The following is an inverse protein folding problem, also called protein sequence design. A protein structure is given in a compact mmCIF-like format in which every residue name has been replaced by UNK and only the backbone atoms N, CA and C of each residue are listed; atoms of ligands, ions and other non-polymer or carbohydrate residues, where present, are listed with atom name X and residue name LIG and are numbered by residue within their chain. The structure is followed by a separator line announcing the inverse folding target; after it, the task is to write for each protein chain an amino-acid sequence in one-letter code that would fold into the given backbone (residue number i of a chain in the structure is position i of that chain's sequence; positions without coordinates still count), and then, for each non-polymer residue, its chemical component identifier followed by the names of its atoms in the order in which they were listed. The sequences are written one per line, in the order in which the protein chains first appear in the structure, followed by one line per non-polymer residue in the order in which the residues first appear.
data_IF_814186772333
#
_entry.id   IF_814186772333
#
_cell.length_a   1.000
_cell.length_b   1.000
_cell.length_c   1.000
_cell.angle_alpha   90.00
_cell.angle_beta   90.00
_cell.angle_gamma   90.00
#
_symmetry.space_group_name_H-M   'P 1'
#
loop_
_entity.id
_entity.type
_entity.pdbx_description
1 polymer ?
#
# COMPACT_ATOMS: atom_id res chain seq x y z
N UNK A 1 -1.45 -7.31 48.53
CA UNK A 1 -2.94 -7.87 47.99
C UNK A 1 -2.80 -6.45 47.16
N UNK A 2 -2.86 -6.05 45.61
CA UNK A 2 -2.87 -6.91 44.01
C UNK A 2 -2.90 -5.76 43.58
N UNK A 3 -2.01 -5.58 42.08
CA UNK A 3 -2.10 -6.39 41.41
C UNK A 3 -0.24 -6.12 40.60
N UNK A 4 0.59 -6.56 40.44
CA UNK A 4 1.19 -6.67 39.67
C UNK A 4 1.03 -6.21 38.09
N UNK A 5 1.26 -4.91 37.57
CA UNK A 5 0.76 -4.97 36.19
C UNK A 5 1.68 -5.54 35.35
N UNK A 6 0.37 -6.66 35.09
CA UNK A 6 1.13 -7.13 33.74
C UNK A 6 1.35 -6.68 32.12
N UNK A 7 2.77 -6.86 32.09
CA UNK A 7 3.31 -6.28 31.07
C UNK A 7 3.43 -7.28 30.18
N UNK A 8 2.65 -7.36 29.27
CA UNK A 8 2.01 -7.95 27.75
C UNK A 8 3.33 -8.14 27.62
N UNK A 9 4.32 -9.36 27.46
CA UNK A 9 4.81 -10.23 27.13
C UNK A 9 4.53 -11.13 25.63
N UNK A 10 4.69 -10.39 24.47
CA UNK A 10 3.99 -11.34 23.69
C UNK A 10 2.82 -11.26 23.44
N UNK A 11 1.99 -10.18 23.02
CA UNK A 11 0.43 -10.85 22.55
C UNK A 11 -0.30 -9.35 22.66
N UNK A 12 -1.09 -8.97 21.98
CA UNK A 12 -1.74 -7.70 21.41
C UNK A 12 -3.47 -7.66 22.87
N UNK A 13 -2.67 -6.62 22.88
CA UNK A 13 -3.72 -6.12 24.14
C UNK A 13 -5.21 -5.61 23.67
N UNK A 14 -5.97 -7.14 23.40
CA UNK A 14 -7.44 -6.89 22.79
C UNK A 14 -8.49 -6.46 23.90
N UNK A 15 -7.82 -6.43 25.29
CA UNK A 15 -8.92 -6.31 26.29
C UNK A 15 -9.10 -5.00 26.47
N UNK A 16 -7.73 -3.92 26.54
CA UNK A 16 -8.02 -2.49 26.36
C UNK A 16 -8.73 -2.07 25.16
N UNK A 17 -9.44 -0.51 25.55
CA UNK A 17 -9.67 0.04 24.57
C UNK A 17 -8.99 0.80 23.60
N UNK A 18 -7.25 0.94 24.21
CA UNK A 18 -6.18 1.22 23.35
C UNK A 18 -5.88 0.28 22.49
N UNK A 19 -5.69 -0.62 22.76
CA UNK A 19 -4.99 -2.23 21.89
C UNK A 19 -5.95 -2.32 21.04
N UNK A 20 -7.35 -2.26 21.05
CA UNK A 20 -8.73 -2.46 20.04
C UNK A 20 -8.21 -1.15 18.93
N UNK A 21 -7.81 0.10 19.07
CA UNK A 21 -7.57 0.82 18.73
C UNK A 21 -5.87 0.70 17.82
N UNK A 22 -5.27 -0.33 18.42
CA UNK A 22 -4.16 -0.08 17.81
C UNK A 22 -4.16 -1.43 16.81
N UNK A 23 -5.26 -2.59 17.18
CA UNK A 23 -5.69 -3.68 15.81
C UNK A 23 -6.14 -3.03 14.85
N UNK A 24 -7.83 -1.97 14.66
CA UNK A 24 -8.14 -0.98 13.77
C UNK A 24 -7.54 -0.10 13.47
N UNK A 25 -6.43 0.16 13.75
CA UNK A 25 -5.39 1.20 12.78
C UNK A 25 -4.46 -0.23 12.02
N UNK A 26 -4.14 -1.26 12.70
CA UNK A 26 -3.32 -2.42 11.93
C UNK A 26 -4.27 -2.93 10.81
N UNK A 27 -5.24 -2.66 11.36
CA UNK A 27 -6.31 -3.48 9.65
C UNK A 27 -6.39 -2.35 8.56
N UNK A 28 -6.72 -1.38 9.35
CA UNK A 28 -7.23 -0.86 8.31
C UNK A 28 -5.93 0.18 7.01
N UNK A 29 -4.70 -0.89 7.80
CA UNK A 29 -3.14 -0.22 6.89
C UNK A 29 -2.78 -1.34 5.77
N UNK A 30 -3.23 -2.32 7.04
CA UNK A 30 -3.28 -4.27 6.27
C UNK A 30 -4.00 -4.64 5.00
N UNK A 31 -5.59 -4.02 4.97
CA UNK A 31 -6.50 -4.06 4.15
C UNK A 31 -5.65 -3.19 2.65
N UNK A 32 -5.33 -1.79 3.16
CA UNK A 32 -5.22 -0.69 1.66
C UNK A 32 -3.32 -1.51 1.22
N UNK A 33 -2.80 -1.86 2.17
CA UNK A 33 -1.37 -2.44 1.84
C UNK A 33 -1.78 -3.78 0.87
N UNK A 34 -2.83 -4.57 1.24
CA UNK A 34 -3.16 -6.24 0.55
C UNK A 34 -3.42 -5.19 -1.07
N UNK A 35 -4.39 -4.61 -0.65
CA UNK A 35 -4.97 -4.05 -2.29
C UNK A 35 -3.17 -4.12 -3.21
N UNK A 36 -3.12 -3.19 -3.11
CA UNK A 36 -1.35 -2.47 -3.62
C UNK A 36 -0.62 -3.80 -3.78
N UNK A 37 -0.27 -4.81 -2.70
CA UNK A 37 0.07 -5.87 -2.98
C UNK A 37 -0.19 -6.36 -4.37
N UNK A 38 -1.78 -6.69 -4.43
CA UNK A 38 -2.04 -7.71 -5.30
C UNK A 38 -2.19 -7.04 -6.50
N UNK A 39 -2.53 -5.78 -6.67
CA UNK A 39 -1.63 -4.94 -7.99
C UNK A 39 -0.67 -4.86 -8.61
N UNK A 40 0.05 -4.92 -7.38
CA UNK A 40 1.44 -5.24 -7.76
C UNK A 40 1.80 -6.23 -8.51
N UNK A 41 1.47 -7.43 -7.88
CA UNK A 41 1.77 -9.04 -8.13
C UNK A 41 1.11 -9.17 -10.04
N UNK A 42 -0.14 -8.35 -10.07
CA UNK A 42 -0.76 -8.70 -11.41
C UNK A 42 -0.28 -7.74 -12.36
N UNK A 43 0.42 -6.57 -12.27
CA UNK A 43 1.26 -5.80 -12.96
C UNK A 43 2.57 -6.56 -13.46
N UNK A 44 3.44 -7.33 -12.38
CA UNK A 44 4.30 -7.80 -12.64
C UNK A 44 4.38 -9.18 -12.94
N UNK A 45 3.04 -9.94 -13.06
CA UNK A 45 3.09 -11.66 -13.80
C UNK A 45 1.96 -10.67 -15.16
N UNK A 46 1.48 -9.68 -15.67
CA UNK A 46 1.80 -9.45 -16.98
C UNK A 46 2.79 -9.10 -17.50
N UNK A 47 3.56 -8.41 -17.06
CA UNK A 47 5.14 -8.07 -17.56
C UNK A 47 6.44 -8.93 -17.75
N UNK A 48 6.10 -10.38 -16.66
CA UNK A 48 6.13 -11.49 -17.07
C UNK A 48 5.58 -12.20 -18.47
N UNK A 49 4.13 -12.51 -18.67
CA UNK A 49 3.59 -13.31 -19.17
C UNK A 49 3.96 -12.73 -20.92
N UNK A 50 3.88 -10.80 -20.72
CA UNK A 50 4.50 -10.03 -21.77
C UNK A 50 5.97 -10.19 -22.55
N UNK A 51 6.95 -10.75 -21.52
CA UNK A 51 8.50 -11.03 -22.01
C UNK A 51 8.34 -12.79 -22.37
N UNK A 52 7.61 -13.66 -22.14
CA UNK A 52 7.42 -14.85 -22.42
C UNK A 52 6.46 -14.93 -23.66
N UNK A 53 5.64 -14.35 -24.48
CA UNK A 53 3.95 -14.27 -25.27
C UNK A 53 4.79 -13.40 -26.76
N UNK A 54 5.37 -12.71 -26.22
CA UNK A 54 5.10 -10.92 -27.30
C UNK A 54 6.72 -10.67 -27.38
N UNK A 55 7.32 -10.25 -26.42
CA UNK A 55 8.84 -10.04 -26.69
C UNK A 55 9.51 -11.57 -27.72
N UNK A 56 10.08 -10.62 -28.79
CA UNK A 56 10.88 -12.03 -29.66
C UNK A 56 11.83 -12.68 -28.57
N UNK A 57 12.23 -14.00 -29.27
CA UNK A 57 13.40 -14.70 -27.92
C UNK A 57 14.86 -13.92 -28.35
N UNK A 58 15.68 -13.56 -27.33
CA UNK A 58 17.39 -13.36 -27.01
C UNK A 58 18.21 -14.50 -28.64
N UNK A 59 18.60 -13.85 -29.24
CA UNK A 59 19.21 -15.00 -30.42
C UNK A 59 20.67 -14.78 -30.41
N UNK A 60 21.72 -15.67 -31.30
CA UNK A 60 22.58 -15.14 -31.22
C UNK A 60 22.88 -13.84 -31.93
N UNK A 61 22.39 -13.34 -32.67
CA UNK A 61 21.99 -12.02 -34.00
C UNK A 61 21.64 -11.31 -33.42
N UNK A 62 20.57 -11.62 -33.07
CA UNK A 62 19.94 -10.47 -31.61
C UNK A 62 19.69 -11.09 -30.32
N UNK A 63 20.48 -10.43 -29.41
CA UNK A 63 20.84 -11.15 -28.17
C UNK A 63 20.25 -9.88 -27.23
N UNK A 64 19.49 -8.87 -27.67
CA UNK A 64 18.83 -8.30 -27.32
C UNK A 64 17.54 -7.96 -27.57
N UNK A 65 16.30 -7.82 -27.13
CA UNK A 65 15.01 -7.40 -28.01
C UNK A 65 15.06 -6.06 -28.08
N UNK A 66 14.35 -5.29 -29.41
CA UNK A 66 14.47 -3.82 -29.60
C UNK A 66 14.04 -3.38 -28.20
N UNK A 67 14.57 -2.22 -28.34
CA UNK A 67 13.68 -1.28 -26.88
C UNK A 67 12.60 -0.94 -27.00
N UNK A 68 12.10 -0.41 -27.88
CA UNK A 68 10.58 0.04 -28.45
C UNK A 68 9.55 -1.11 -28.45
N UNK A 69 9.91 -2.49 -28.18
CA UNK A 69 8.91 -4.04 -27.79
C UNK A 69 9.57 -4.36 -26.31
N UNK A 70 10.42 -3.54 -25.29
CA UNK A 70 10.95 -3.95 -24.42
C UNK A 70 10.54 -2.76 -23.43
N UNK A 71 9.89 -1.61 -24.03
CA UNK A 71 9.40 -0.51 -23.01
C UNK A 71 8.46 -0.61 -22.34
N UNK A 72 7.08 -1.26 -22.67
CA UNK A 72 5.75 -1.34 -21.92
C UNK A 72 6.07 -2.47 -20.67
N UNK A 73 7.18 -3.52 -20.76
CA UNK A 73 7.42 -4.36 -19.88
C UNK A 73 7.78 -3.41 -18.99
N UNK A 74 9.29 -2.89 -19.23
CA UNK A 74 9.97 -1.65 -18.31
C UNK A 74 9.23 -0.68 -17.68
N UNK A 75 8.58 -0.40 -17.83
CA UNK A 75 7.39 1.02 -17.42
C UNK A 75 6.32 -0.24 -16.49
N UNK A 76 6.02 -1.27 -16.54
CA UNK A 76 5.36 -2.12 -16.27
C UNK A 76 5.85 -2.61 -14.93
N UNK A 77 6.63 -3.13 -14.85
CA UNK A 77 8.32 -3.31 -13.77
C UNK A 77 8.04 -2.00 -12.74
N UNK A 78 8.60 -0.93 -13.19
CA UNK A 78 8.56 0.24 -12.48
C UNK A 78 7.09 0.59 -12.00
N UNK A 79 6.13 0.46 -12.62
CA UNK A 79 4.55 0.43 -11.82
C UNK A 79 4.73 -0.31 -11.01
N UNK A 80 5.40 -1.76 -10.94
CA UNK A 80 4.85 -2.84 -10.00
C UNK A 80 5.89 -2.55 -8.67
N UNK A 81 7.11 -1.79 -9.33
CA UNK A 81 8.10 -1.66 -8.15
C UNK A 81 7.20 -0.56 -7.21
N UNK A 82 6.38 0.47 -7.71
CA UNK A 82 6.48 1.95 -7.33
C UNK A 82 4.80 1.07 -5.85
N UNK A 83 3.85 0.76 -6.66
CA UNK A 83 2.99 -0.33 -5.67
C UNK A 83 3.37 -1.26 -4.74
N UNK A 84 4.66 -2.03 -5.08
CA UNK A 84 5.07 -2.81 -3.75
C UNK A 84 5.53 -1.75 -3.02
N UNK A 85 6.43 -0.58 -3.37
CA UNK A 85 6.61 0.65 -1.76
C UNK A 85 5.63 0.86 -1.33
N UNK A 86 4.46 1.55 -2.06
CA UNK A 86 3.36 2.17 -0.81
C UNK A 86 2.79 0.73 -0.61
N UNK A 87 2.65 -0.69 -0.38
CA UNK A 87 2.12 -1.17 0.15
C UNK A 87 3.17 -1.10 1.57
N UNK A 88 4.37 -1.36 1.26
CA UNK A 88 5.32 -1.21 2.49
C UNK A 88 5.61 -0.12 3.16
N UNK A 89 5.18 0.91 2.58
CA UNK A 89 5.34 1.98 3.47
C UNK A 89 3.46 1.99 4.01
N UNK A 90 2.62 1.20 3.38
CA UNK A 90 1.13 1.03 4.77
C UNK A 90 1.68 0.30 5.94
N UNK A 91 1.97 -0.94 5.29
CA UNK A 91 2.01 -1.58 6.77
C UNK A 91 3.21 -1.24 7.64
N UNK A 92 4.18 -0.35 7.15
CA UNK A 92 5.15 -0.34 8.38
C UNK A 92 5.24 1.26 8.86
N UNK A 93 3.73 1.49 8.53
CA UNK A 93 3.17 3.34 8.83
C UNK A 93 3.23 3.37 10.32
N UNK A 94 4.44 4.06 11.60
CA UNK A 94 3.93 4.01 12.55
C UNK A 94 2.56 4.47 13.33
N UNK A 95 2.65 3.84 14.24
CA UNK A 95 1.43 4.21 15.60
C UNK A 95 1.78 5.33 16.24
N UNK A 96 1.23 5.72 17.24
CA UNK A 96 1.64 7.03 18.31
C UNK A 96 3.13 6.38 19.08
N UNK A 97 3.61 6.78 19.65
CA UNK A 97 5.18 6.73 20.08
C UNK A 97 4.39 6.84 21.76
N UNK A 98 3.36 7.24 22.19
CA UNK A 98 2.25 7.17 23.56
C UNK A 98 0.86 7.22 23.48
N UNK A 99 1.07 5.42 23.25
CA UNK A 99 -0.90 4.81 22.98
C UNK A 99 -1.23 5.49 23.78
N UNK A 100 -1.33 5.41 25.23
CA UNK A 100 -1.96 6.01 26.47
C UNK A 100 -2.69 7.83 26.26
N UNK A 101 -1.85 8.63 25.84
CA UNK A 101 -2.19 9.67 25.45
C UNK A 101 -2.82 9.71 24.43
N UNK A 102 -2.30 9.27 23.46
CA UNK A 102 -3.02 9.77 21.92
C UNK A 102 -4.36 9.24 22.24
N UNK A 103 -4.58 7.56 22.94
CA UNK A 103 -5.58 6.99 23.06
C UNK A 103 -6.92 8.57 23.88
N UNK A 104 -6.07 9.25 24.71
CA UNK A 104 -7.38 10.18 25.19
C UNK A 104 -7.56 11.47 24.22
N UNK A 105 -6.77 11.71 23.52
CA UNK A 105 -7.12 12.78 22.40
C UNK A 105 -8.00 12.13 21.33
N UNK A 106 -8.22 10.88 21.02
CA UNK A 106 -8.64 10.02 20.30
C UNK A 106 -10.23 10.00 20.85
N UNK A 107 -10.81 9.81 21.81
CA UNK A 107 -11.57 10.09 22.60
C UNK A 107 -12.94 10.97 22.38
N UNK A 108 -12.34 12.25 21.63
CA UNK A 108 -13.02 13.57 21.32
C UNK A 108 -12.70 13.92 19.70
N UNK A 109 -13.04 14.88 19.41
CA UNK A 109 -12.89 15.39 18.13
C UNK A 109 -11.93 14.46 17.05
N UNK A 110 -10.61 14.31 17.60
CA UNK A 110 -9.77 13.59 17.14
C UNK A 110 -10.03 12.41 16.39
N UNK A 111 -10.96 11.38 16.96
CA UNK A 111 -11.49 10.47 16.45
C UNK A 111 -12.29 10.44 14.95
N UNK A 112 -12.74 12.08 15.01
CA UNK A 112 -13.16 11.66 13.85
C UNK A 112 -12.80 12.46 12.51
N UNK A 113 -11.96 12.86 12.71
CA UNK A 113 -10.40 13.59 12.10
C UNK A 113 -9.67 11.92 11.07
N UNK A 114 -9.29 11.23 12.39
CA UNK A 114 -8.39 9.52 12.10
C UNK A 114 -9.77 8.72 11.29
N UNK A 115 -10.55 8.72 11.47
CA UNK A 115 -11.66 7.94 10.82
C UNK A 115 -11.39 8.55 9.63
N UNK A 116 -11.52 9.73 9.06
CA UNK A 116 -11.85 10.56 7.80
C UNK A 116 -10.17 9.96 6.95
N UNK A 117 -9.20 10.42 7.79
CA UNK A 117 -7.92 9.19 6.77
C UNK A 117 -7.76 8.08 6.37
N UNK A 118 -8.58 7.13 7.86
CA UNK A 118 -8.84 5.72 7.60
C UNK A 118 -9.42 5.98 6.39
N UNK A 119 -10.33 6.20 6.36
CA UNK A 119 -11.73 6.41 4.76
C UNK A 119 -11.10 6.62 3.60
N UNK A 120 -10.56 7.85 3.55
CA UNK A 120 -9.88 8.26 2.54
C UNK A 120 -8.29 7.02 2.06
N UNK A 121 -7.81 6.80 2.95
CA UNK A 121 -6.67 6.01 2.38
C UNK A 121 -7.41 4.56 2.09
N UNK A 122 -8.32 3.96 2.24
CA UNK A 122 -8.94 2.90 2.14
C UNK A 122 -9.73 3.20 0.33
N UNK A 123 -10.27 4.23 0.30
CA UNK A 123 -10.99 5.01 -1.49
C UNK A 123 -10.13 5.35 -1.97
N UNK A 124 -8.66 5.92 -1.86
CA UNK A 124 -7.61 5.98 -2.53
C UNK A 124 -6.83 4.64 -2.82
N UNK A 125 -6.96 3.54 -1.88
CA UNK A 125 -6.38 2.52 -2.49
C UNK A 125 -6.75 1.02 -3.36
N UNK A 126 -8.07 1.43 -3.01
CA UNK A 126 -9.53 0.91 -3.70
C UNK A 126 -9.47 1.73 -5.14
N UNK A 127 -9.36 2.81 -5.53
CA UNK A 127 -8.83 3.66 -6.69
C UNK A 127 -7.66 3.15 -7.31
N UNK A 128 -6.52 3.26 -6.65
CA UNK A 128 -5.46 2.50 -7.43
C UNK A 128 -5.20 1.22 -7.73
N UNK A 129 -5.92 0.29 -6.54
CA UNK A 129 -5.88 -1.18 -7.62
C UNK A 129 -6.81 -1.29 -8.76
N UNK A 130 -8.00 -0.37 -8.64
CA UNK A 130 -8.60 -0.47 -10.00
C UNK A 130 -8.41 0.10 -11.04
N UNK A 131 -7.79 1.00 -11.30
CA UNK A 131 -6.60 1.67 -12.48
C UNK A 131 -5.95 1.10 -12.90
N UNK A 132 -5.47 0.04 -12.19
CA UNK A 132 -4.60 -1.31 -13.13
C UNK A 132 -5.13 -2.66 -13.01
N UNK A 133 -6.05 -2.58 -12.74
CA UNK A 133 -7.36 -3.87 -12.63
C UNK A 133 -7.52 -4.01 -14.22
N UNK A 134 -7.33 -5.20 -14.64
CA UNK A 134 -7.52 -5.74 -15.95
C UNK A 134 -6.25 -6.19 -16.67
N UNK A 135 -5.33 -5.49 -16.30
CA UNK A 135 -4.15 -5.79 -16.84
C UNK A 135 -3.26 -6.90 -17.49
N UNK A 136 -2.95 -7.24 -18.22
CA UNK A 136 -2.03 -8.52 -18.62
C UNK A 136 -1.73 -8.19 -20.31
N UNK A 137 -0.85 -8.76 -20.32
CA UNK A 137 0.46 -9.31 -21.60
C UNK A 137 -0.18 -8.24 -22.69
N UNK A 138 -1.68 -8.93 -23.52
CA UNK A 138 -1.45 -8.52 -24.52
C UNK A 138 -1.93 -6.65 -24.61
N UNK A 139 -2.31 -6.20 -23.77
CA UNK A 139 -2.80 -5.06 -23.32
C UNK A 139 -1.45 -4.43 -22.47
N UNK A 140 -0.31 -4.63 -22.17
CA UNK A 140 0.25 -4.08 -21.72
C UNK A 140 1.12 -3.07 -22.11
N UNK A 141 1.45 -2.54 -23.44
CA UNK A 141 1.87 -1.00 -23.71
C UNK A 141 -0.05 -0.03 -23.38
N UNK A 142 -0.94 -0.34 -22.79
CA UNK A 142 -1.58 0.58 -22.47
C UNK A 142 -2.14 1.02 -21.09
N UNK A 143 -0.93 -0.03 -20.44
CA UNK A 143 -1.27 0.37 -18.89
C UNK A 143 -0.82 1.89 -18.47
N UNK A 144 -2.15 2.57 -18.02
CA UNK A 144 -2.62 4.05 -17.34
C UNK A 144 -1.77 4.26 -16.40
N UNK A 145 -0.04 4.65 -16.95
CA UNK A 145 0.95 5.09 -15.81
C UNK A 145 0.87 5.81 -15.02
N UNK A 146 0.64 6.93 -15.68
CA UNK A 146 0.30 8.17 -14.92
C UNK A 146 -1.13 8.27 -14.09
N UNK A 147 -1.86 7.65 -14.51
CA UNK A 147 -3.46 7.52 -13.85
C UNK A 147 -2.83 6.60 -12.21
N UNK A 148 -2.11 5.93 -12.25
CA UNK A 148 -1.44 5.07 -11.62
C UNK A 148 -0.81 5.41 -10.71
N UNK A 149 0.44 6.36 -11.09
CA UNK A 149 1.41 6.85 -10.23
C UNK A 149 0.24 8.76 -9.67
N UNK A 150 -0.78 9.17 -10.46
CA UNK A 150 -0.93 10.52 -9.24
C UNK A 150 -1.95 9.39 -8.58
N UNK A 151 -2.24 8.26 -8.36
CA UNK A 151 -3.77 7.68 -7.50
C UNK A 151 -2.28 7.22 -6.42
N UNK A 152 -1.40 6.95 -6.32
CA UNK A 152 -0.11 6.47 -5.18
C UNK A 152 0.23 7.34 -4.77
N UNK A 153 0.39 8.83 -5.73
CA UNK A 153 0.85 9.64 -5.04
C UNK A 153 -0.24 10.56 -4.00
N UNK A 154 -1.17 10.33 -4.32
CA UNK A 154 -2.36 11.06 -3.42
C UNK A 154 -2.24 10.10 -2.13
N UNK A 155 -2.63 8.58 -2.44
CA UNK A 155 -2.66 7.68 -0.98
C UNK A 155 -1.30 8.14 -0.18
N UNK A 156 -0.55 8.42 -0.56
CA UNK A 156 0.92 8.49 0.05
C UNK A 156 1.00 9.59 1.13
N UNK A 157 0.49 11.04 -0.07
CA UNK A 157 0.11 12.23 0.99
C UNK A 157 -0.85 11.85 2.14
N UNK A 158 -1.80 11.43 1.68
CA UNK A 158 -3.09 10.87 2.82
C UNK A 158 -2.10 10.09 3.71
N UNK A 159 -1.09 9.69 3.63
CA UNK A 159 -0.48 8.67 4.74
C UNK A 159 0.01 9.53 4.98
N UNK A 160 0.88 10.62 4.79
CA UNK A 160 1.54 11.37 5.44
C UNK A 160 0.82 12.29 6.31
N UNK A 161 -0.15 12.68 5.80
CA UNK A 161 -0.59 14.01 6.75
C UNK A 161 -1.26 13.30 7.84
N UNK A 162 -1.90 11.70 7.54
CA UNK A 162 -2.24 10.89 8.92
C UNK A 162 -1.75 10.69 10.01
N UNK A 163 0.14 10.07 9.19
CA UNK A 163 1.22 10.19 10.09
C UNK A 163 1.54 11.49 10.81
N UNK A 164 1.66 12.78 10.57
CA UNK A 164 2.02 13.61 11.32
C UNK A 164 0.87 13.84 12.13
N UNK A 165 -0.46 13.88 11.68
CA UNK A 165 -1.72 13.69 13.27
C UNK A 165 -1.28 13.16 13.85
N UNK A 166 -1.15 11.59 13.64
CA UNK A 166 -1.12 10.61 14.86
C UNK A 166 0.50 11.11 15.13
N UNK A 167 1.12 11.35 14.73
CA UNK A 167 2.74 12.43 15.68
C UNK A 167 2.70 13.47 16.66
N UNK A 168 1.46 14.21 16.49
CA UNK A 168 0.96 15.26 16.95
C UNK A 168 0.22 15.17 18.00
N UNK A 169 -0.43 14.10 18.49
CA UNK A 169 -1.15 13.89 19.36
C UNK A 169 -0.23 13.44 20.91
#
# INVERSE_FOLDING_TARGET
MTHGAFEPLVGVDRYTEAGRLREDDLAVRTYAAELLALAAQRIGRAAVDYQRTILPPSTREQPFPPAELKAPMDAAKRCAQRYTAAADRLRNAPFPPDPKKAWKQLKGPGAARLLDFDRMLHRQAEFAASVVDGVSAPVLSELPIREADQALDELTRTLDQRIGFLSGL
#
